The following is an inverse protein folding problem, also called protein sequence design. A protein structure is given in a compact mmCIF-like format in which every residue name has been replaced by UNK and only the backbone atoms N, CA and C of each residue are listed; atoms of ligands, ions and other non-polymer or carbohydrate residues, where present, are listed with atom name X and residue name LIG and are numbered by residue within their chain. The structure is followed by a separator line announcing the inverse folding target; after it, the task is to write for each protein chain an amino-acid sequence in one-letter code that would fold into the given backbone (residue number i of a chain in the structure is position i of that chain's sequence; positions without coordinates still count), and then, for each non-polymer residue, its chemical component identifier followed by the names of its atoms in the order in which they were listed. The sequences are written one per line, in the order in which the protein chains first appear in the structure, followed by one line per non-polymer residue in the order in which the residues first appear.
data_IF_946475021630
#
_entry.id   IF_946475021630
#
_cell.length_a   1.000
_cell.length_b   1.000
_cell.length_c   1.000
_cell.angle_alpha   90.00
_cell.angle_beta   90.00
_cell.angle_gamma   90.00
#
_symmetry.space_group_name_H-M   'P 1'
#
loop_
_entity.id
_entity.type
_entity.pdbx_description
1 polymer ?
#
# COMPACT_ATOMS: atom_id res chain seq x y z
N UNK A 1 37.77 27.79 53.24
CA UNK A 1 36.55 28.29 53.44
C UNK A 1 35.75 28.58 51.74
N UNK A 2 36.34 28.45 50.85
CA UNK A 2 36.32 28.65 49.66
C UNK A 2 36.44 27.41 48.88
N UNK A 3 36.97 26.19 48.68
CA UNK A 3 36.56 25.38 48.21
C UNK A 3 35.47 24.61 48.44
N UNK A 4 34.53 24.75 48.94
CA UNK A 4 33.11 24.03 49.58
C UNK A 4 31.98 25.07 48.35
N UNK A 5 32.49 26.66 47.98
CA UNK A 5 31.34 27.05 47.15
C UNK A 5 31.56 27.00 45.69
N UNK A 6 32.82 26.47 45.54
CA UNK A 6 33.37 26.09 43.76
C UNK A 6 32.47 25.09 43.79
N UNK A 7 32.25 23.96 44.34
CA UNK A 7 31.78 22.43 44.29
C UNK A 7 30.45 22.60 44.37
N UNK A 8 29.26 23.37 45.00
CA UNK A 8 28.24 23.80 45.25
C UNK A 8 27.99 24.78 43.62
N UNK A 9 28.66 25.29 43.15
CA UNK A 9 28.47 26.67 41.99
C UNK A 9 28.22 25.83 40.41
N UNK A 10 29.46 24.43 40.68
CA UNK A 10 29.53 23.58 39.58
C UNK A 10 28.35 22.88 39.38
N UNK A 11 27.92 22.39 40.64
CA UNK A 11 26.60 21.50 40.64
C UNK A 11 25.29 21.74 40.07
N UNK A 12 25.22 23.23 40.55
CA UNK A 12 23.96 23.92 40.13
C UNK A 12 23.88 24.49 38.32
N UNK A 13 25.41 24.41 38.08
CA UNK A 13 25.75 24.81 36.42
C UNK A 13 25.04 23.87 35.79
N UNK A 14 25.40 22.44 36.07
CA UNK A 14 25.68 20.97 35.67
C UNK A 14 23.87 20.65 36.17
N UNK A 15 23.47 21.16 37.10
CA UNK A 15 21.81 20.65 36.92
C UNK A 15 20.85 21.85 36.05
N UNK A 16 21.11 22.53 35.50
CA UNK A 16 20.56 24.16 34.60
C UNK A 16 21.17 23.60 33.44
N UNK A 17 22.31 23.05 32.97
CA UNK A 17 22.52 22.43 31.83
C UNK A 17 21.46 21.33 31.01
N UNK A 18 21.49 20.15 32.15
CA UNK A 18 20.37 19.09 32.20
C UNK A 18 19.08 19.36 32.02
N UNK A 19 18.14 20.28 32.70
CA UNK A 19 17.29 20.85 32.42
C UNK A 19 16.92 21.56 31.14
N UNK A 20 17.58 22.35 30.67
CA UNK A 20 17.88 22.58 29.08
C UNK A 20 17.71 21.59 28.23
N UNK A 21 17.82 20.60 28.12
CA UNK A 21 18.05 19.21 27.44
C UNK A 21 16.71 19.04 27.24
N UNK A 22 15.85 18.49 28.28
CA UNK A 22 14.91 17.61 28.54
C UNK A 22 13.55 18.86 27.58
N UNK A 23 13.81 20.09 27.65
CA UNK A 23 12.43 21.33 27.80
C UNK A 23 13.10 21.03 25.56
N UNK A 24 13.76 20.54 24.94
CA UNK A 24 13.53 19.93 23.59
C UNK A 24 13.16 18.88 22.88
N UNK A 25 12.77 18.31 23.95
CA UNK A 25 12.22 16.49 23.22
C UNK A 25 10.63 16.88 23.38
N UNK A 26 10.24 17.68 23.40
CA UNK A 26 8.81 17.86 23.45
C UNK A 26 8.31 18.99 22.37
N UNK A 27 8.70 18.73 21.21
CA UNK A 27 8.04 19.02 19.51
C UNK A 27 7.98 18.56 18.60
N UNK A 28 7.81 17.45 18.40
CA UNK A 28 6.98 16.71 17.80
C UNK A 28 6.02 17.13 17.30
N UNK A 29 5.30 18.23 17.39
CA UNK A 29 4.46 18.54 16.63
C UNK A 29 5.14 19.29 15.47
N UNK A 30 4.70 18.65 14.09
CA UNK A 30 4.63 19.11 12.91
C UNK A 30 3.54 19.60 12.60
N UNK A 31 3.68 20.87 13.21
CA UNK A 31 2.48 21.87 12.34
C UNK A 31 3.27 22.03 11.11
N UNK A 32 2.02 21.44 10.21
CA UNK A 32 1.76 21.61 8.98
C UNK A 32 1.51 23.13 8.65
N UNK A 33 2.42 24.10 8.61
CA UNK A 33 2.51 24.86 8.46
C UNK A 33 1.58 24.82 6.91
N UNK A 34 -0.31 25.08 6.86
CA UNK A 34 -0.50 25.99 5.54
C UNK A 34 -0.57 24.70 4.54
N UNK A 35 0.08 23.54 4.78
CA UNK A 35 0.01 22.79 3.32
C UNK A 35 -0.99 22.03 3.79
N UNK A 36 -2.10 21.27 2.42
CA UNK A 36 -2.58 20.08 2.62
C UNK A 36 -2.02 19.15 3.34
N UNK A 37 -3.13 18.09 4.34
CA UNK A 37 -2.19 16.85 4.81
C UNK A 37 -1.66 15.82 3.55
N UNK A 38 -0.85 15.30 4.33
CA UNK A 38 -0.17 14.23 3.54
C UNK A 38 -1.33 13.25 2.87
N UNK A 39 -2.23 12.82 3.74
CA UNK A 39 -3.35 12.64 3.47
C UNK A 39 -4.31 12.89 2.69
N UNK A 40 -4.54 14.09 2.75
CA UNK A 40 -5.77 15.21 1.54
C UNK A 40 -5.15 15.35 0.55
N UNK A 41 -3.56 15.04 -0.22
CA UNK A 41 -3.00 15.01 -1.52
C UNK A 41 -3.29 13.30 -1.58
N UNK A 42 -3.72 13.01 -1.19
CA UNK A 42 -2.99 11.37 -1.81
C UNK A 42 -4.56 10.70 -2.08
N UNK A 43 -5.44 11.42 -1.17
CA UNK A 43 -7.07 11.19 -1.02
C UNK A 43 -7.73 11.32 -2.44
N UNK A 44 -8.32 10.12 -2.98
CA UNK A 44 -9.16 10.42 -4.72
C UNK A 44 -9.75 9.05 -5.06
N UNK A 45 -9.92 9.04 -6.32
CA UNK A 45 -9.85 8.26 -7.47
C UNK A 45 -9.04 8.33 -8.40
N UNK A 46 -8.51 7.37 -8.56
CA UNK A 46 -7.36 6.98 -9.62
C UNK A 46 -7.91 6.14 -10.75
N UNK A 47 -7.43 6.80 -11.98
CA UNK A 47 -7.45 5.55 -13.18
C UNK A 47 -6.14 4.68 -13.01
N UNK A 48 -5.93 3.74 -13.25
CA UNK A 48 -5.07 2.30 -12.68
C UNK A 48 -4.84 1.14 -13.99
N UNK A 49 -3.42 1.26 -14.27
CA UNK A 49 -2.90 0.10 -14.80
C UNK A 49 -2.73 -0.91 -13.54
N UNK A 50 -3.25 -2.03 -13.70
CA UNK A 50 -3.01 -3.04 -12.78
C UNK A 50 -1.99 -4.17 -13.39
N UNK A 51 -0.90 -4.70 -13.08
CA UNK A 51 -0.08 -5.64 -13.46
C UNK A 51 0.35 -6.62 -12.37
N UNK A 52 -0.37 -7.89 -12.28
CA UNK A 52 0.02 -8.96 -11.46
C UNK A 52 0.97 -9.90 -12.67
N UNK A 53 2.06 -10.05 -11.29
CA UNK A 53 3.49 -10.48 -11.96
C UNK A 53 3.99 -11.68 -10.91
N UNK A 54 4.02 -12.82 -12.25
CA UNK A 54 4.11 -14.36 -11.39
C UNK A 54 4.81 -14.81 -12.41
N UNK A 55 6.39 -14.81 -11.40
CA UNK A 55 8.22 -15.06 -11.91
C UNK A 55 8.00 -13.78 -12.72
N UNK A 56 8.39 -14.29 -14.37
CA UNK A 56 9.33 -13.43 -15.08
C UNK A 56 7.90 -13.03 -16.16
N UNK A 57 6.83 -13.52 -15.59
CA UNK A 57 5.28 -13.19 -16.50
C UNK A 57 4.54 -12.03 -15.73
N UNK A 58 4.85 -11.10 -16.83
CA UNK A 58 3.07 -9.82 -16.55
C UNK A 58 2.05 -10.18 -16.82
N UNK A 59 0.89 -9.53 -16.02
CA UNK A 59 -0.22 -9.76 -17.03
C UNK A 59 -1.31 -8.24 -16.94
N UNK A 60 -0.68 -7.26 -17.36
CA UNK A 60 -1.29 -6.33 -17.07
C UNK A 60 -2.44 -5.60 -17.70
N UNK A 61 -3.43 -5.24 -17.37
CA UNK A 61 -4.25 -4.70 -17.23
C UNK A 61 -4.37 -3.31 -17.40
N UNK A 62 -5.68 -2.61 -17.59
CA UNK A 62 -6.39 -1.05 -17.55
C UNK A 62 -7.26 -1.06 -18.45
N UNK A 63 -7.68 0.55 -18.48
CA UNK A 63 -7.70 1.24 -17.11
C UNK A 63 -8.60 0.41 -16.54
N UNK A 64 -8.29 0.42 -14.73
CA UNK A 64 -9.09 -0.15 -13.67
C UNK A 64 -9.39 1.24 -12.64
N UNK A 65 -10.29 1.26 -11.67
CA UNK A 65 -10.50 2.59 -11.15
C UNK A 65 -9.69 1.71 -9.62
N UNK A 66 -9.20 3.04 -9.12
CA UNK A 66 -8.85 2.73 -7.74
C UNK A 66 -8.98 3.71 -6.42
N UNK A 67 -9.22 3.34 -5.24
CA UNK A 67 -9.93 4.52 -4.88
C UNK A 67 -9.00 4.67 -3.78
N UNK A 68 -8.49 5.95 -2.96
CA UNK A 68 -7.80 5.83 -1.80
C UNK A 68 -8.44 7.11 -1.19
N UNK A 69 -9.22 6.74 0.35
CA UNK A 69 -10.03 7.22 1.40
C UNK A 69 -9.30 7.38 2.43
N UNK A 70 -9.26 8.96 3.11
CA UNK A 70 -8.90 9.41 4.34
C UNK A 70 -10.10 8.72 5.43
N UNK A 71 -8.86 7.80 6.58
CA UNK A 71 -9.29 7.29 7.74
C UNK A 71 -8.56 7.78 8.63
N UNK A 72 -9.03 7.48 10.35
CA UNK A 72 -8.79 7.66 11.28
C UNK A 72 -8.20 8.96 11.42
N UNK A 73 -9.05 10.06 10.88
CA UNK A 73 -9.54 11.41 11.57
C UNK A 73 -8.45 12.22 10.22
N UNK A 74 -7.87 11.78 9.43
CA UNK A 74 -7.20 11.89 8.73
C UNK A 74 -5.67 11.48 8.58
N UNK A 75 -5.17 10.46 9.61
CA UNK A 75 -3.87 10.27 9.79
C UNK A 75 -3.37 9.08 8.80
N UNK A 76 -4.65 8.70 8.17
CA UNK A 76 -4.59 6.97 7.57
C UNK A 76 -5.11 7.43 5.91
N UNK A 77 -4.93 6.06 5.38
CA UNK A 77 -5.39 6.30 4.13
C UNK A 77 -6.17 4.86 3.78
N UNK A 78 -7.47 4.09 3.38
CA UNK A 78 -7.70 2.60 3.02
C UNK A 78 -7.44 3.01 1.46
N UNK A 79 -6.60 2.20 1.03
CA UNK A 79 -6.53 2.05 -0.54
C UNK A 79 -7.11 0.75 -0.91
N UNK A 80 -7.81 0.68 -1.45
CA UNK A 80 -9.04 -0.63 -2.23
C UNK A 80 -9.28 -0.84 -3.54
N UNK A 81 -9.09 -1.97 -4.15
CA UNK A 81 -9.58 -2.58 -5.78
C UNK A 81 -10.54 -3.45 -5.50
N UNK A 82 -11.29 -3.77 -6.44
CA UNK A 82 -12.07 -4.82 -6.45
C UNK A 82 -12.32 -5.27 -7.61
N UNK A 83 -12.73 -6.76 -7.18
CA UNK A 83 -12.91 -7.95 -8.75
C UNK A 83 -12.25 -7.27 -10.14
N UNK A 84 -11.02 -7.37 -9.33
CA UNK A 84 -10.03 -7.70 -10.50
C UNK A 84 -9.88 -8.52 -11.56
N UNK A 85 -9.87 -8.61 -12.51
CA UNK A 85 -9.71 -10.26 -13.26
C UNK A 85 -8.53 -10.55 -14.61
N UNK A 86 -7.51 -10.88 -13.95
CA UNK A 86 -6.07 -10.63 -14.90
C UNK A 86 -6.79 -11.77 -16.24
N UNK A 87 -6.08 -11.18 -17.55
CA UNK A 87 -5.87 -11.85 -18.85
C UNK A 87 -5.37 -13.11 -18.18
N UNK A 88 -5.09 -14.36 -19.10
CA UNK A 88 -4.78 -15.55 -19.25
C UNK A 88 -3.73 -15.20 -20.68
N UNK A 89 -2.57 -16.00 -20.43
CA UNK A 89 -1.77 -16.50 -21.56
C UNK A 89 -1.90 -17.60 -22.88
N UNK A 90 -2.12 -17.09 -24.40
CA UNK A 90 -2.42 -18.34 -25.03
C UNK A 90 -1.27 -19.35 -25.31
N UNK A 91 -1.25 -19.60 -26.00
CA UNK A 91 -0.46 -21.07 -26.21
C UNK A 91 0.75 -20.34 -26.60
N UNK A 92 0.92 -18.96 -27.29
CA UNK A 92 1.79 -18.36 -27.60
C UNK A 92 2.48 -17.85 -27.28
N UNK A 93 2.21 -18.09 -25.51
CA UNK A 93 3.04 -17.04 -24.46
C UNK A 93 2.25 -15.44 -24.54
N UNK A 94 1.51 -14.63 -25.27
CA UNK A 94 0.55 -13.51 -25.58
C UNK A 94 -0.51 -13.31 -24.69
N UNK A 95 -0.67 -12.30 -24.25
CA UNK A 95 -1.91 -11.89 -23.27
C UNK A 95 -3.13 -12.24 -23.87
N UNK A 96 -3.73 -13.14 -23.40
CA UNK A 96 -5.21 -13.10 -24.30
C UNK A 96 -5.70 -12.21 -24.15
N UNK A 97 -7.11 -11.85 -25.20
CA UNK A 97 -7.96 -10.62 -25.03
C UNK A 97 -9.13 -11.09 -24.83
N UNK A 98 -9.49 -12.21 -24.96
CA UNK A 98 -10.39 -13.17 -24.03
C UNK A 98 -10.44 -14.75 -22.81
N UNK A 99 -9.45 -14.54 -22.94
CA UNK A 99 -9.39 -16.00 -21.73
C UNK A 99 -8.81 -14.97 -20.94
N UNK A 100 -9.32 -15.24 -19.19
CA UNK A 100 -9.38 -14.67 -18.04
C UNK A 100 -8.99 -15.99 -17.01
N UNK A 101 -8.62 -15.31 -16.23
CA UNK A 101 -7.74 -16.08 -14.91
C UNK A 101 -9.20 -16.30 -13.91
N UNK A 102 -8.90 -17.87 -13.65
CA UNK A 102 -10.44 -17.97 -12.68
C UNK A 102 -11.23 -17.67 -11.52
N UNK A 103 -10.21 -16.86 -11.47
CA UNK A 103 -10.44 -15.88 -10.40
C UNK A 103 -10.48 -14.75 -10.71
N UNK A 104 -11.44 -13.30 -9.57
CA UNK A 104 -11.41 -11.95 -9.84
C UNK A 104 -10.41 -11.95 -8.19
N UNK A 105 -9.73 -11.05 -8.20
CA UNK A 105 -9.13 -10.47 -6.84
C UNK A 105 -9.43 -9.11 -6.39
N UNK A 106 -9.37 -8.97 -5.03
CA UNK A 106 -9.58 -7.51 -4.66
C UNK A 106 -8.74 -7.64 -3.29
N UNK A 107 -8.28 -6.36 -3.13
CA UNK A 107 -7.46 -5.82 -2.02
C UNK A 107 -7.91 -4.52 -1.41
N UNK A 108 -7.73 -4.85 -0.27
CA UNK A 108 -8.39 -3.43 0.94
C UNK A 108 -7.19 -3.74 2.27
N UNK A 109 -6.35 -2.17 2.67
CA UNK A 109 -5.13 -1.71 2.80
C UNK A 109 -5.78 -0.84 4.03
N UNK A 110 -5.01 -0.37 4.83
CA UNK A 110 -5.24 0.60 5.70
C UNK A 110 -3.36 0.81 5.63
N UNK A 111 -3.06 1.98 5.55
CA UNK A 111 -1.71 2.41 5.40
C UNK A 111 -1.59 3.73 5.71
N UNK A 112 -0.41 4.23 6.36
CA UNK A 112 0.33 5.23 6.56
C UNK A 112 0.84 5.84 5.56
N UNK A 113 0.74 6.98 5.76
CA UNK A 113 1.08 8.23 4.80
C UNK A 113 2.12 9.43 5.60
N UNK A 114 3.01 9.48 4.67
CA UNK A 114 4.61 10.35 5.02
C UNK A 114 4.96 10.86 4.06
N UNK A 115 4.68 11.83 4.52
CA UNK A 115 5.23 12.69 3.54
C UNK A 115 7.02 13.15 3.39
N UNK A 116 7.24 13.05 2.34
CA UNK A 116 9.78 13.08 2.47
C UNK A 116 10.02 13.97 1.76
N UNK A 117 11.09 14.55 2.11
CA UNK A 117 12.12 15.89 1.85
C UNK A 117 11.93 16.49 0.61
N UNK A 118 11.62 15.43 -0.16
CA UNK A 118 11.55 15.60 -2.00
C UNK A 118 10.05 15.82 -2.45
N UNK A 119 8.52 16.30 -1.24
CA UNK A 119 7.83 16.38 -1.70
C UNK A 119 6.98 15.20 -2.30
N UNK A 120 7.32 13.45 -2.34
CA UNK A 120 7.16 12.92 -2.53
C UNK A 120 6.10 12.36 -1.26
N UNK A 121 5.26 11.64 -1.51
CA UNK A 121 4.54 10.90 -0.19
C UNK A 121 4.76 9.38 -0.27
N UNK A 122 5.18 8.74 0.81
CA UNK A 122 5.30 7.37 1.15
C UNK A 122 4.26 6.85 1.55
N UNK A 123 3.38 5.82 1.24
CA UNK A 123 2.66 4.69 1.50
C UNK A 123 2.87 4.20 2.06
N UNK A 124 2.61 3.13 3.27
CA UNK A 124 2.68 1.79 3.53
C UNK A 124 2.00 1.21 4.55
N UNK A 125 1.45 -0.17 4.04
CA UNK A 125 0.35 -0.62 5.24
C UNK A 125 0.74 -0.83 6.22
N UNK A 126 -0.51 -1.34 7.32
CA UNK A 126 -0.34 -1.43 8.73
C UNK A 126 -1.12 -2.61 8.84
N UNK A 127 -2.05 -2.96 8.19
CA UNK A 127 -3.16 -3.59 7.59
C UNK A 127 -3.11 -4.28 5.88
N UNK A 128 -3.61 -5.21 5.64
CA UNK A 128 -4.04 -5.66 4.38
C UNK A 128 -4.80 -6.93 4.28
N UNK A 129 -5.75 -6.95 3.45
CA UNK A 129 -6.58 -8.00 3.28
C UNK A 129 -6.40 -8.44 1.69
N UNK A 130 -6.40 -9.30 1.23
CA UNK A 130 -6.37 -10.02 -0.38
C UNK A 130 -7.40 -10.90 -0.40
N UNK A 131 -8.24 -10.92 -1.32
CA UNK A 131 -9.31 -12.37 -1.64
C UNK A 131 -9.25 -12.31 -3.31
N UNK A 132 -8.98 -13.65 -3.48
CA UNK A 132 -9.49 -14.53 -5.00
C UNK A 132 -10.79 -15.08 -4.56
N UNK A 133 -11.45 -14.96 -5.80
CA UNK A 133 -12.88 -15.78 -5.40
C UNK A 133 -13.11 -15.68 -6.83
N UNK A 134 -13.52 -16.72 -7.76
CA UNK A 134 -14.26 -17.76 -8.45
C UNK A 134 -14.64 -16.91 -9.51
N UNK A 135 -14.09 -16.59 -10.64
CA UNK A 135 -14.49 -15.40 -11.18
C UNK A 135 -15.99 -16.43 -12.27
N UNK A 136 -17.01 -15.65 -12.35
CA UNK A 136 -18.09 -16.02 -12.96
C UNK A 136 -18.74 -17.03 -12.15
N UNK A 137 -19.18 -17.43 -11.17
CA UNK A 137 -20.17 -18.50 -10.86
C UNK A 137 -21.06 -19.14 -11.55
N UNK A 138 -21.40 -18.05 -12.88
CA UNK A 138 -22.39 -18.86 -14.24
C UNK A 138 -21.47 -19.33 -15.26
N UNK A 139 -19.85 -18.51 -15.75
CA UNK A 139 -19.10 -18.10 -16.62
C UNK A 139 -18.27 -19.55 -16.43
N UNK A 140 -17.51 -19.89 -15.70
CA UNK A 140 -16.36 -20.61 -15.05
C UNK A 140 -16.99 -22.15 -14.77
N UNK A 141 -17.67 -23.08 -15.66
CA UNK A 141 -17.82 -24.60 -15.10
C UNK A 141 -16.80 -25.22 -14.98
N UNK A 142 -16.02 -25.55 -13.98
CA UNK A 142 -15.08 -26.07 -13.36
C UNK A 142 -14.78 -27.54 -13.70
N UNK A 143 -15.31 -27.37 -14.63
CA UNK A 143 -15.06 -29.26 -15.53
C UNK A 143 -14.81 -28.47 -17.04
N UNK A 144 -14.46 -27.26 -17.15
CA UNK A 144 -14.15 -26.62 -18.49
C UNK A 144 -13.05 -25.87 -17.95
N UNK A 145 -12.62 -26.30 -16.95
CA UNK A 145 -10.86 -25.34 -16.37
C UNK A 145 -9.92 -26.23 -17.07
N UNK A 146 -9.48 -25.89 -18.55
CA UNK A 146 -8.02 -26.57 -18.80
C UNK A 146 -7.12 -27.30 -18.20
N UNK A 147 -6.70 -28.52 -18.41
CA UNK A 147 -5.77 -29.36 -17.48
C UNK A 147 -4.80 -28.93 -17.34
N UNK A 148 -4.46 -28.63 -16.20
CA UNK A 148 -3.02 -28.61 -15.58
C UNK A 148 -2.62 -26.87 -15.40
N UNK A 149 -3.88 -25.88 -15.98
CA UNK A 149 -3.93 -24.63 -14.93
C UNK A 149 -4.16 -24.42 -13.46
N UNK A 150 -5.19 -24.97 -13.10
CA UNK A 150 -5.47 -24.76 -11.52
C UNK A 150 -6.41 -26.18 -11.25
N UNK A 151 -6.19 -26.41 -9.89
CA UNK A 151 -6.02 -27.57 -9.25
C UNK A 151 -8.55 -27.68 -9.55
N UNK A 152 -8.92 -28.43 -9.69
CA UNK A 152 -10.58 -28.48 -10.08
C UNK A 152 -11.20 -28.00 -8.76
N UNK A 153 -10.41 -27.99 -7.70
CA UNK A 153 -11.23 -27.58 -5.84
C UNK A 153 -10.67 -26.71 -5.32
N UNK A 154 -10.13 -25.68 -6.61
CA UNK A 154 -9.62 -24.24 -5.66
C UNK A 154 -10.89 -23.47 -5.57
N UNK A 155 -11.60 -23.03 -4.55
CA UNK A 155 -12.73 -22.49 -3.63
C UNK A 155 -12.51 -20.93 -3.64
N UNK A 156 -10.80 -20.59 -4.52
CA UNK A 156 -10.60 -19.13 -3.89
C UNK A 156 -9.70 -19.15 -2.73
N UNK A 157 -9.63 -18.12 -2.31
CA UNK A 157 -8.58 -17.78 -1.04
C UNK A 157 -8.84 -16.43 -0.78
N UNK A 158 -8.55 -16.08 1.13
CA UNK A 158 -8.53 -15.04 1.57
C UNK A 158 -6.95 -14.95 2.27
N UNK A 159 -6.63 -13.83 2.93
CA UNK A 159 -5.13 -13.93 3.73
C UNK A 159 -5.73 -12.16 4.28
N UNK A 160 -5.28 -12.17 5.47
CA UNK A 160 -5.48 -10.65 6.60
C UNK A 160 -3.64 -10.32 6.34
N UNK A 161 -2.62 -10.85 5.64
CA UNK A 161 -1.10 -10.79 5.67
C UNK A 161 -0.85 -9.97 4.43
N UNK A 162 -1.94 -9.84 4.06
CA UNK A 162 -1.56 -8.87 2.05
C UNK A 162 -0.82 -7.65 2.79
N UNK A 163 0.14 -7.14 1.97
CA UNK A 163 0.98 -5.51 2.60
C UNK A 163 0.88 -5.10 1.18
N UNK A 164 0.80 -4.07 0.92
CA UNK A 164 0.86 -2.68 0.29
C UNK A 164 1.72 -1.79 0.58
N UNK A 165 2.94 -0.69 -0.11
CA UNK A 165 3.58 -0.27 -0.13
C UNK A 165 3.79 0.57 -1.41
N UNK A 166 4.17 1.58 -1.94
CA UNK A 166 4.37 2.67 -3.33
C UNK A 166 4.65 3.99 -2.62
N UNK A 167 4.55 4.86 -3.42
CA UNK A 167 5.08 6.43 -3.35
C UNK A 167 3.88 6.92 -4.23
N UNK A 168 3.19 8.15 -4.01
CA UNK A 168 2.85 9.14 -4.39
C UNK A 168 3.64 10.34 -5.14
N UNK A 169 3.33 10.92 -6.15
CA UNK A 169 4.54 11.83 -6.42
C UNK A 169 3.81 12.32 -7.68
N UNK A 170 3.97 14.05 -7.70
CA UNK A 170 2.99 14.84 -9.14
C UNK A 170 1.90 14.20 -9.37
N UNK A 171 0.71 13.73 -8.86
CA UNK A 171 -0.96 13.08 -9.26
C UNK A 171 -0.53 11.95 -9.74
N UNK A 172 0.73 10.97 -9.85
CA UNK A 172 1.07 9.17 -10.14
C UNK A 172 1.03 8.91 -8.54
N UNK A 173 0.04 7.78 -8.75
CA UNK A 173 0.66 7.08 -7.60
C UNK A 173 1.03 5.39 -7.76
N UNK A 174 1.89 4.41 -7.32
CA UNK A 174 3.09 3.03 -7.70
C UNK A 174 2.71 2.93 -6.54
N UNK A 175 2.15 1.74 -6.61
CA UNK A 175 2.01 0.81 -5.42
C UNK A 175 2.33 -0.98 -5.80
N UNK A 176 2.80 -1.30 -5.08
CA UNK A 176 2.97 -2.91 -4.71
C UNK A 176 2.44 -3.22 -4.16
N UNK A 177 1.45 -4.23 -4.15
CA UNK A 177 0.76 -5.06 -3.52
C UNK A 177 1.44 -6.33 -3.39
N UNK A 178 1.96 -6.99 -2.15
CA UNK A 178 2.22 -8.56 -1.71
C UNK A 178 1.01 -8.91 -1.22
N UNK A 179 0.28 -10.71 -1.87
CA UNK A 179 -0.62 -11.54 -0.63
C UNK A 179 0.20 -11.82 0.13
N UNK A 180 1.29 -12.50 0.26
CA UNK A 180 2.25 -13.05 0.64
C UNK A 180 1.41 -14.85 1.32
N UNK A 181 0.76 -15.32 -0.12
CA UNK A 181 0.34 -16.51 -0.30
C UNK A 181 0.62 -16.83 -0.82
N UNK A 182 0.79 -16.05 -2.07
CA UNK A 182 1.28 -16.87 -3.38
C UNK A 182 2.68 -15.66 -3.73
N UNK A 183 3.21 -16.66 -4.62
CA UNK A 183 5.16 -16.15 -5.44
C UNK A 183 4.29 -14.79 -6.35
N UNK A 184 3.17 -14.25 -5.76
CA UNK A 184 2.25 -13.09 -7.25
C UNK A 184 2.51 -11.37 -6.54
N UNK A 185 3.40 -10.87 -7.25
CA UNK A 185 3.15 -9.53 -6.97
C UNK A 185 2.41 -8.44 -7.94
N UNK A 186 1.86 -7.68 -7.47
CA UNK A 186 1.16 -6.78 -8.39
C UNK A 186 1.25 -5.72 -7.86
N UNK A 187 1.67 -4.59 -9.70
CA UNK A 187 2.23 -3.14 -9.65
C UNK A 187 1.25 -2.79 -10.11
N UNK A 188 0.33 -1.47 -9.25
CA UNK A 188 -0.37 -1.13 -9.52
C UNK A 188 0.52 0.61 -9.92
N UNK A 189 0.06 0.70 -11.11
CA UNK A 189 0.39 2.60 -11.65
C UNK A 189 -0.69 2.99 -11.93
N UNK A 190 -0.81 4.90 -11.49
CA UNK A 190 -2.16 5.10 -11.19
C UNK A 190 -2.30 6.72 -11.80
N UNK A 191 -2.95 7.06 -12.52
CA UNK A 191 -3.27 8.41 -12.68
C UNK A 191 -4.65 8.82 -11.76
N UNK A 192 -4.65 10.21 -10.97
CA UNK A 192 -5.75 10.78 -10.53
C UNK A 192 -6.49 11.04 -11.61
N UNK A 193 -7.08 10.96 -11.33
CA UNK A 193 -8.81 11.19 -12.23
C UNK A 193 -9.19 12.48 -11.93
#
# INVERSE_FOLDING_TARGET
MYLKTIQQLKSSVLLLLFMAFIAASCSNNNEETGGSSAVGVVTGTYQATITPTMGTKQMAQGPHIVVLEALNNNQQVRFHFEKFNAPMFDSDGKLSATARMPFAVSGDFVMDVKRQSDGSIQLQSVKGTFKAEPYGANEVDPNKIPEGVLPPNLKGFDTDRAQASGVFKDGKLDLKVSPNILPVTIVIEAVRK
#
